data_IF_263142478206
#
_entry.id   IF_263142478206
#
_cell.length_a   1.000
_cell.length_b   1.000
_cell.length_c   1.000
_cell.angle_alpha   90.00
_cell.angle_beta   90.00
_cell.angle_gamma   90.00
#
_symmetry.space_group_name_H-M   'P 1'
#
loop_
_entity.id
_entity.type
_entity.pdbx_description
1 polymer ?
#
# COMPACT_ATOMS: atom_id res chain seq x y z
N UNK A 1 -19.21 8.60 26.14
CA UNK A 1 -19.32 9.86 25.83
C UNK A 1 -18.39 9.83 24.42
N UNK A 2 -18.30 10.81 23.50
CA UNK A 2 -17.82 11.27 22.58
C UNK A 2 -16.52 12.21 22.96
N UNK A 3 -15.18 11.85 22.31
CA UNK A 3 -13.93 12.57 22.58
C UNK A 3 -14.47 14.11 21.58
N UNK A 4 -13.68 15.05 22.17
CA UNK A 4 -13.61 16.17 21.88
C UNK A 4 -13.28 16.13 20.50
N UNK A 5 -13.31 17.10 19.68
CA UNK A 5 -13.30 17.09 18.12
C UNK A 5 -11.54 17.68 18.36
N UNK A 6 -10.44 17.01 17.90
CA UNK A 6 -8.98 17.15 17.72
C UNK A 6 -9.16 18.87 17.49
N UNK A 7 -8.15 19.52 17.79
CA UNK A 7 -7.60 20.99 17.73
C UNK A 7 -6.67 20.83 16.06
N UNK A 8 -7.27 21.82 15.29
CA UNK A 8 -6.41 21.72 14.31
C UNK A 8 -5.28 21.29 14.04
N UNK A 9 -3.96 22.02 14.67
CA UNK A 9 -2.81 21.95 14.83
C UNK A 9 -2.60 20.19 15.56
N UNK A 10 -3.30 19.49 16.04
CA UNK A 10 -3.09 17.99 16.58
C UNK A 10 -3.45 17.08 15.62
N UNK A 11 -4.41 17.47 14.74
CA UNK A 11 -4.80 17.07 13.53
C UNK A 11 -3.82 17.26 12.48
N UNK A 12 -2.98 18.03 12.29
CA UNK A 12 -2.15 18.56 11.05
C UNK A 12 -1.02 17.15 11.88
N UNK A 13 -0.36 17.36 12.97
CA UNK A 13 0.57 16.85 13.67
C UNK A 13 0.27 14.78 13.20
N UNK A 14 -1.03 14.03 13.59
CA UNK A 14 -1.16 13.36 13.27
C UNK A 14 -1.27 12.84 11.95
N UNK A 15 -1.91 13.46 11.11
CA UNK A 15 -1.65 13.44 9.52
C UNK A 15 -0.02 13.53 9.15
N UNK A 16 0.70 14.29 9.77
CA UNK A 16 2.23 14.23 9.38
C UNK A 16 2.91 12.80 9.87
N UNK A 17 2.37 12.75 11.31
CA UNK A 17 2.83 11.13 11.65
C UNK A 17 2.34 9.87 10.69
N UNK A 18 1.02 9.68 10.54
CA UNK A 18 0.69 8.60 9.86
C UNK A 18 1.16 8.85 7.79
N UNK A 19 1.30 9.98 7.70
CA UNK A 19 1.83 9.81 6.20
C UNK A 19 3.37 9.54 5.98
N UNK A 20 4.33 10.05 7.26
CA UNK A 20 5.17 9.06 7.41
C UNK A 20 5.72 7.88 7.47
N UNK A 21 4.77 7.62 8.68
CA UNK A 21 4.36 6.17 8.72
C UNK A 21 4.35 5.13 7.81
N UNK A 22 3.36 5.67 6.90
CA UNK A 22 2.61 4.99 5.64
C UNK A 22 3.84 4.87 4.93
N UNK A 23 4.00 6.04 4.38
CA UNK A 23 5.03 6.51 3.09
C UNK A 23 6.37 5.68 3.33
N UNK A 24 7.19 6.21 4.35
CA UNK A 24 8.41 5.10 4.47
C UNK A 24 7.89 3.76 4.67
N UNK A 25 7.02 3.35 5.15
CA UNK A 25 6.84 1.38 5.54
C UNK A 25 6.97 1.00 3.73
N UNK A 26 6.14 1.59 3.50
CA UNK A 26 5.29 1.51 1.77
C UNK A 26 6.80 1.25 0.82
N UNK A 27 7.12 2.65 0.98
CA UNK A 27 8.69 2.82 0.17
C UNK A 27 9.59 1.85 0.96
N UNK A 28 10.07 1.64 1.69
CA UNK A 28 10.98 0.55 2.26
C UNK A 28 10.68 -0.85 2.33
N UNK A 29 9.77 -1.35 2.40
CA UNK A 29 9.24 -2.73 1.86
C UNK A 29 9.23 -2.82 0.68
N UNK A 30 8.63 -2.00 -0.19
CA UNK A 30 8.33 -2.64 -1.75
C UNK A 30 9.56 -2.19 -2.64
N UNK A 31 10.20 -1.76 -1.94
CA UNK A 31 12.31 -1.17 -2.45
C UNK A 31 12.56 -1.97 -2.19
N UNK A 32 12.78 -2.71 -0.92
CA UNK A 32 13.72 -4.28 -0.43
C UNK A 32 13.07 -5.33 -1.19
N UNK A 33 11.73 -4.87 -1.54
CA UNK A 33 11.06 -6.60 -2.52
C UNK A 33 11.38 -6.11 -3.94
N UNK A 34 11.31 -5.40 -4.49
CA UNK A 34 11.96 -4.70 -5.79
C UNK A 34 13.29 -5.25 -5.77
N UNK A 35 14.01 -5.02 -5.37
CA UNK A 35 15.82 -5.32 -5.35
C UNK A 35 15.86 -6.79 -5.27
N UNK A 36 15.00 -7.56 -3.99
CA UNK A 36 15.05 -9.09 -4.01
C UNK A 36 14.34 -9.15 -5.70
N UNK A 37 13.48 -9.27 -5.83
CA UNK A 37 13.09 -9.45 -7.17
C UNK A 37 13.76 -9.42 -8.06
N UNK A 38 14.39 -8.14 -8.53
CA UNK A 38 15.83 -8.19 -9.42
C UNK A 38 16.55 -9.10 -9.33
N UNK A 39 16.96 -9.20 -8.13
CA UNK A 39 18.00 -10.52 -7.64
C UNK A 39 18.42 -11.58 -8.20
N UNK A 40 16.68 -12.28 -8.18
CA UNK A 40 16.26 -13.11 -8.90
C UNK A 40 16.03 -13.36 -10.36
N UNK A 41 15.60 -11.67 -11.21
CA UNK A 41 15.99 -11.85 -12.81
C UNK A 41 14.30 -11.66 -12.43
N UNK A 42 13.06 -11.49 -11.48
CA UNK A 42 12.02 -11.28 -11.91
C UNK A 42 11.82 -9.76 -11.94
N UNK A 43 11.95 -9.00 -12.98
CA UNK A 43 12.20 -7.96 -13.33
C UNK A 43 10.92 -7.46 -13.14
N UNK A 44 9.99 -7.99 -13.50
CA UNK A 44 7.81 -7.75 -13.41
C UNK A 44 7.89 -7.23 -11.98
N UNK A 45 8.35 -8.47 -11.20
CA UNK A 45 7.59 -8.07 -9.75
C UNK A 45 8.67 -7.10 -9.20
N UNK A 46 10.07 -6.61 -9.96
CA UNK A 46 10.93 -5.52 -9.61
C UNK A 46 10.36 -4.45 -10.12
N UNK A 47 9.66 -4.32 -10.83
CA UNK A 47 8.91 -2.96 -11.65
C UNK A 47 7.96 -2.63 -11.25
N UNK A 48 7.09 -3.76 -10.64
CA UNK A 48 5.48 -3.53 -9.67
C UNK A 48 6.29 -3.17 -8.38
N UNK A 49 6.96 -3.48 -7.60
CA UNK A 49 7.52 -3.22 -6.43
C UNK A 49 8.04 -1.68 -6.44
N UNK A 50 9.20 -1.39 -7.27
CA UNK A 50 9.06 -0.03 -7.79
C UNK A 50 8.21 1.29 -8.05
N UNK A 51 7.13 0.62 -8.62
CA UNK A 51 5.62 1.51 -8.62
C UNK A 51 5.03 1.75 -7.34
N UNK A 52 4.90 1.24 -6.22
CA UNK A 52 4.58 0.48 -5.16
C UNK A 52 5.78 1.41 -4.56
N UNK A 53 6.73 1.48 -4.32
CA UNK A 53 7.51 2.59 -3.69
C UNK A 53 7.56 3.86 -4.31
N UNK A 54 7.44 4.13 -5.00
CA UNK A 54 6.57 5.77 -5.75
C UNK A 54 5.42 6.23 -5.26
N UNK A 55 4.48 5.33 -4.69
CA UNK A 55 3.49 5.27 -3.97
C UNK A 55 4.06 6.15 -2.74
N UNK A 56 4.62 5.72 -2.07
CA UNK A 56 5.19 6.36 -0.74
C UNK A 56 5.83 7.20 -0.85
N UNK A 57 7.07 7.21 -1.51
CA UNK A 57 7.40 8.73 -2.17
C UNK A 57 6.89 9.51 -2.31
N UNK A 58 5.35 9.56 -3.41
CA UNK A 58 4.71 10.81 -3.28
C UNK A 58 3.93 10.82 -1.95
N UNK A 59 3.95 10.23 -0.97
CA UNK A 59 2.84 10.29 0.19
C UNK A 59 4.38 11.13 0.90
N UNK A 60 5.46 10.67 0.84
CA UNK A 60 6.67 11.51 2.00
C UNK A 60 6.73 12.91 1.43
N UNK A 61 6.68 13.03 -0.29
CA UNK A 61 6.72 14.05 -0.81
C UNK A 61 5.60 15.28 -0.15
N UNK A 62 4.11 14.65 -0.55
CA UNK A 62 3.26 15.72 0.48
C UNK A 62 3.23 15.78 1.65
N UNK A 63 3.79 14.59 2.80
CA UNK A 63 4.33 15.49 3.82
C UNK A 63 5.60 16.28 4.20
N UNK A 64 6.11 16.16 3.18
CA UNK A 64 7.63 17.37 3.27
C UNK A 64 6.70 18.61 2.92
N UNK A 65 5.75 18.99 1.91
CA UNK A 65 5.23 19.83 1.66
C UNK A 65 4.17 20.47 2.71
N UNK A 66 3.59 19.77 3.43
CA UNK A 66 3.00 20.15 4.51
C UNK A 66 3.83 20.39 5.75
N UNK A 67 4.80 19.66 6.53
CA UNK A 67 5.84 20.45 6.85
C UNK A 67 6.51 21.85 6.51
N UNK A 68 6.44 22.53 5.04
CA UNK A 68 6.80 23.76 4.92
C UNK A 68 5.87 24.77 5.07
N UNK A 69 4.81 24.49 5.37
CA UNK A 69 3.19 25.00 5.63
C UNK A 69 2.77 24.78 4.28
N UNK A 70 3.17 24.43 3.11
CA UNK A 70 2.14 24.34 1.95
C UNK A 70 1.17 23.07 2.07
N UNK A 71 -0.19 23.69 1.93
CA UNK A 71 -1.47 23.25 2.20
C UNK A 71 -1.18 21.97 0.51
N UNK A 72 -1.10 22.33 -0.21
CA UNK A 72 -0.78 21.21 -1.47
C UNK A 72 -0.69 20.44 -0.89
N UNK A 73 0.87 20.06 -0.31
CA UNK A 73 0.37 18.79 0.41
C UNK A 73 -0.05 17.93 0.72
N UNK A 74 -1.45 17.99 1.45
CA UNK A 74 -2.69 16.96 0.95
C UNK A 74 -3.15 16.85 -0.10
N UNK A 75 -3.10 17.51 -1.42
CA UNK A 75 -3.17 16.87 -3.28
C UNK A 75 -2.69 15.74 -2.60
N UNK A 76 -1.28 15.68 -2.90
CA UNK A 76 -0.23 14.50 -2.75
C UNK A 76 -0.65 13.48 -1.59
N UNK A 77 -1.10 13.57 -0.73
CA UNK A 77 -1.50 12.63 0.38
C UNK A 77 -3.03 12.00 -0.40
N UNK A 78 -3.73 12.95 -0.93
CA UNK A 78 -5.10 11.92 -1.37
C UNK A 78 -4.63 11.17 -2.40
N UNK A 79 -3.75 11.88 -3.09
CA UNK A 79 -3.46 11.43 -4.71
C UNK A 79 -2.44 10.11 -4.42
N UNK A 80 -1.59 9.86 -3.51
CA UNK A 80 -0.89 8.64 -3.43
C UNK A 80 -1.71 7.43 -3.17
N UNK A 81 -2.88 7.34 -2.64
CA UNK A 81 -3.89 6.11 -2.27
C UNK A 81 -4.01 5.56 -3.06
N UNK A 82 -4.80 6.13 -4.21
CA UNK A 82 -5.85 6.17 -5.39
C UNK A 82 -5.03 5.44 -6.44
N UNK A 83 -3.52 5.65 -6.32
CA UNK A 83 -2.36 5.68 -7.09
C UNK A 83 -1.71 4.09 -6.82
N UNK A 84 -1.66 3.61 -5.57
CA UNK A 84 -0.82 2.87 -4.50
C UNK A 84 -2.27 1.35 -5.29
N UNK A 85 -3.35 1.86 -4.87
CA UNK A 85 -4.70 1.12 -5.03
C UNK A 85 -4.94 1.02 -6.50
N UNK A 86 -4.74 1.53 -7.86
CA UNK A 86 -4.57 1.49 -9.47
C UNK A 86 -3.24 0.38 -9.34
N UNK A 87 -2.45 0.85 -9.07
CA UNK A 87 -0.99 -0.14 -9.02
C UNK A 87 -1.56 -2.02 -8.13
N UNK A 88 -1.76 -1.59 -7.21
CA UNK A 88 -2.20 -3.22 -6.48
C UNK A 88 -3.22 -3.92 -7.01
N UNK A 89 -4.14 -2.99 -7.46
CA UNK A 89 -5.45 -4.15 -8.23
C UNK A 89 -4.63 -4.25 -9.42
N UNK A 90 -4.47 -3.43 -10.20
CA UNK A 90 -3.90 -4.15 -11.63
C UNK A 90 -3.04 -5.07 -11.76
N UNK A 91 -2.18 -5.05 -10.79
CA UNK A 91 -1.22 -6.16 -10.61
C UNK A 91 -1.89 -7.59 -9.73
N UNK A 92 -2.76 -7.11 -9.26
CA UNK A 92 -3.64 -8.59 -8.93
C UNK A 92 -4.00 -9.20 -10.16
N UNK A 93 -4.95 -8.15 -10.76
CA UNK A 93 -6.01 -8.49 -11.83
C UNK A 93 -4.74 -9.22 -12.61
N UNK A 94 -4.26 -8.61 -13.50
CA UNK A 94 -2.65 -9.46 -14.25
C UNK A 94 -2.50 -11.03 -14.01
N UNK A 95 -2.16 -11.20 -12.66
CA UNK A 95 -1.66 -11.74 -12.01
C UNK A 95 -2.95 -13.37 -12.04
N UNK A 96 -4.12 -12.52 -11.64
CA UNK A 96 -5.31 -13.34 -11.31
C UNK A 96 -5.59 -14.18 -13.34
N UNK A 97 -5.37 -13.21 -13.97
CA UNK A 97 -5.64 -13.57 -15.42
C UNK A 97 -4.71 -14.24 -15.89
N UNK A 98 -3.47 -14.29 -15.38
CA UNK A 98 -1.92 -14.95 -15.88
C UNK A 98 -2.58 -16.30 -15.46
N UNK A 99 -2.98 -16.80 -14.31
CA UNK A 99 -3.35 -18.02 -13.71
C UNK A 99 -1.62 -19.03 -14.09
N UNK A 100 -0.19 -17.95 -13.65
CA UNK A 100 1.15 -18.46 -13.73
C UNK A 100 1.01 -19.05 -12.18
N UNK A 101 0.95 -20.42 -11.97
CA UNK A 101 2.00 -20.57 -10.90
C UNK A 101 3.67 -21.28 -10.50
N UNK A 102 3.79 -20.92 -11.52
CA UNK A 102 5.43 -21.99 -11.88
C UNK A 102 6.23 -21.35 -10.78
N UNK A 103 6.11 -20.14 -10.25
CA UNK A 103 6.68 -19.38 -9.26
C UNK A 103 6.64 -20.69 -7.54
N UNK A 104 5.15 -21.02 -7.63
CA UNK A 104 4.37 -21.49 -6.32
C UNK A 104 5.50 -23.11 -6.50
N UNK A 105 5.24 -23.70 -7.79
CA UNK A 105 5.58 -24.83 -7.93
C UNK A 105 7.20 -24.82 -7.34
N UNK A 106 7.85 -24.10 -7.81
CA UNK A 106 9.18 -24.08 -7.63
C UNK A 106 9.71 -24.53 -5.86
N UNK A 107 8.65 -23.73 -4.99
CA UNK A 107 8.92 -23.73 -3.53
C UNK A 107 7.92 -24.91 -3.34
N UNK A 108 7.20 -26.13 -3.92
CA UNK A 108 6.67 -26.99 -3.28
C UNK A 108 7.71 -28.14 -2.93
N UNK A 109 7.49 -28.27 -1.45
CA UNK A 109 8.46 -29.72 -0.59
C UNK A 109 8.24 -30.89 -1.34
N UNK A 110 8.68 -32.01 -1.15
CA UNK A 110 8.03 -33.32 -1.15
C UNK A 110 7.70 -33.46 0.17
N UNK A 111 7.69 -32.95 1.60
CA UNK A 111 6.62 -33.15 2.06
C UNK A 111 5.53 -32.80 1.76
N UNK A 112 5.31 -31.48 1.62
CA UNK A 112 3.83 -30.79 1.04
C UNK A 112 3.18 -31.82 0.15
N UNK A 113 3.86 -32.12 -0.80
CA UNK A 113 2.71 -32.93 -1.60
C UNK A 113 2.72 -34.01 -1.23
N UNK A 114 3.30 -35.05 -0.36
CA UNK A 114 2.74 -35.98 0.39
C UNK A 114 1.74 -35.76 1.01
N UNK A 115 1.76 -34.75 2.06
CA UNK A 115 0.78 -34.19 2.89
C UNK A 115 -0.68 -33.75 2.16
N UNK A 116 -0.67 -33.24 1.22
CA UNK A 116 -1.93 -32.78 0.02
C UNK A 116 -2.02 -34.23 -0.41
N UNK A 117 -1.52 -34.88 -1.11
CA UNK A 117 -1.54 -36.44 -1.21
C UNK A 117 -2.76 -37.14 -0.39
N UNK A 118 -2.10 -37.30 0.72
CA UNK A 118 -2.83 -38.14 1.55
C UNK A 118 -4.21 -37.37 2.11
N UNK A 119 -4.00 -36.31 2.07
CA UNK A 119 -5.25 -35.58 2.24
C UNK A 119 -6.32 -35.36 1.31
N UNK A 120 -5.91 -36.02 -0.55
CA UNK A 120 -6.97 -36.08 -1.33
C UNK A 120 -6.97 -35.16 -2.27
N UNK A 121 -5.98 -34.27 -2.05
CA UNK A 121 -6.20 -32.37 -2.80
C UNK A 121 -5.24 -33.40 -3.96
N UNK A 122 -5.17 -32.62 -5.12
CA UNK A 122 -3.95 -32.54 -6.41
C UNK A 122 -3.11 -31.06 -6.13
N UNK A 123 -1.85 -31.48 -6.51
CA UNK A 123 -1.21 -30.21 -6.02
C UNK A 123 -1.54 -29.22 -6.96
N UNK A 124 -2.12 -29.50 -8.04
CA UNK A 124 -2.67 -28.55 -9.32
C UNK A 124 -3.66 -27.24 -8.63
N UNK A 125 -4.69 -28.45 -8.33
CA UNK A 125 -5.98 -28.07 -7.57
C UNK A 125 -6.02 -26.95 -6.35
N UNK A 126 -4.50 -27.61 -5.63
CA UNK A 126 -3.99 -26.78 -4.17
C UNK A 126 -3.33 -25.39 -4.55
N UNK A 127 -2.39 -25.42 -5.30
CA UNK A 127 -1.74 -24.15 -6.20
C UNK A 127 -2.56 -23.52 -6.88
N UNK A 128 -3.92 -23.70 -7.64
CA UNK A 128 -4.66 -23.28 -8.00
C UNK A 128 -5.56 -22.20 -7.29
N UNK A 129 -6.01 -22.72 -5.73
CA UNK A 129 -6.97 -22.11 -4.92
C UNK A 129 -6.28 -21.52 -4.44
N UNK A 130 -4.98 -21.64 -3.73
CA UNK A 130 -3.90 -21.12 -3.03
C UNK A 130 -3.48 -19.53 -3.75
N UNK A 131 -2.76 -19.45 -5.01
CA UNK A 131 -3.02 -18.49 -5.86
C UNK A 131 -3.53 -17.46 -5.94
N UNK A 132 -5.52 -17.95 -6.08
CA UNK A 132 -6.23 -17.04 -6.71
C UNK A 132 -6.49 -16.28 -4.92
N UNK A 133 -6.95 -17.52 -3.85
CA UNK A 133 -7.22 -16.89 -2.72
C UNK A 133 -6.02 -15.38 -2.35
N UNK A 134 -4.66 -15.76 -2.45
CA UNK A 134 -3.29 -15.06 -2.44
C UNK A 134 -3.94 -13.55 -2.69
N UNK A 135 -4.37 -13.49 -4.08
CA UNK A 135 -4.26 -11.85 -4.91
C UNK A 135 -5.78 -11.93 -4.99
N UNK A 136 -6.88 -12.30 -4.23
CA UNK A 136 -8.48 -11.93 -4.44
C UNK A 136 -8.04 -11.17 -2.49
N UNK A 137 -7.70 -11.84 -1.58
CA UNK A 137 -7.17 -11.25 -0.69
C UNK A 137 -6.53 -10.06 -0.20
N UNK A 138 -5.73 -10.20 -1.00
CA UNK A 138 -4.37 -8.88 -1.38
C UNK A 138 -5.68 -7.60 -1.72
N UNK A 139 -6.17 -7.98 -2.82
CA UNK A 139 -7.25 -7.14 -4.16
C UNK A 139 -8.28 -6.48 -2.97
N UNK A 140 -9.00 -7.14 -1.87
CA UNK A 140 -9.73 -6.47 -1.01
C UNK A 140 -9.09 -6.19 0.55
N UNK A 141 -8.25 -6.44 0.83
CA UNK A 141 -7.24 -5.70 1.70
C UNK A 141 -6.61 -4.60 1.35
N UNK A 142 -6.35 -4.06 -0.02
CA UNK A 142 -5.89 -3.09 -0.68
C UNK A 142 -7.08 -2.24 -0.78
N UNK A 143 -8.14 -2.82 -1.27
CA UNK A 143 -9.24 -1.71 -1.20
C UNK A 143 -9.70 -1.01 -0.24
N UNK A 144 -9.88 -1.78 1.15
CA UNK A 144 -10.41 -1.67 2.28
C UNK A 144 -9.66 -0.82 2.91
N UNK A 145 -8.02 -0.59 2.91
CA UNK A 145 -6.81 -0.12 3.82
C UNK A 145 -6.42 1.48 2.73
N UNK A 146 -6.55 1.18 1.38
CA UNK A 146 -6.72 2.38 0.47
C UNK A 146 -7.67 3.09 0.49
N UNK A 147 -8.75 3.11 0.74
CA UNK A 147 -9.96 3.57 0.05
C UNK A 147 -10.64 4.04 1.81
N UNK A 148 -9.90 3.14 2.99
CA UNK A 148 -9.87 4.02 4.24
C UNK A 148 -8.94 5.06 4.61
N UNK A 149 -7.90 5.48 3.95
CA UNK A 149 -6.71 6.06 4.05
C UNK A 149 -6.84 7.18 2.96
N UNK A 150 -7.37 7.28 1.89
CA UNK A 150 -8.17 8.36 1.29
C UNK A 150 -9.36 8.98 1.94
N UNK A 151 -10.34 8.50 2.55
CA UNK A 151 -10.76 8.94 3.16
C UNK A 151 -10.81 9.92 4.64
N UNK A 152 -9.70 9.05 5.59
CA UNK A 152 -9.34 9.92 6.23
C UNK A 152 -8.77 11.35 5.37
N UNK A 153 -7.22 10.91 5.08
CA UNK A 153 -7.13 12.12 4.12
C UNK A 153 -7.97 13.39 3.57
N UNK A 154 -8.89 13.16 2.70
CA UNK A 154 -9.83 13.88 2.65
C UNK A 154 -10.71 14.37 3.62
N UNK A 155 -11.30 13.65 4.39
CA UNK A 155 -12.28 14.37 5.80
C UNK A 155 -11.59 15.63 6.21
N UNK A 156 -10.13 15.24 6.37
CA UNK A 156 -8.93 16.39 7.29
C UNK A 156 -8.36 17.00 6.59
N UNK A 157 -8.43 17.14 5.40
CA UNK A 157 -8.60 18.14 4.74
C UNK A 157 -8.19 20.03 5.13
N UNK A 158 -9.08 19.93 5.00
CA UNK A 158 -9.94 21.40 5.94
C UNK A 158 -9.80 21.67 6.83
N UNK A 159 -9.68 21.00 8.27
CA UNK A 159 -8.77 20.72 9.64
C UNK A 159 -7.22 21.16 9.37
N UNK A 160 -6.33 20.57 8.49
CA UNK A 160 -5.35 20.63 8.75
C UNK A 160 -4.79 21.77 7.74
N UNK A 161 -5.51 22.51 6.21
CA UNK A 161 -5.72 23.73 6.18
C UNK A 161 -5.98 24.97 6.92
N UNK A 162 -7.05 24.91 8.04
CA UNK A 162 -7.10 25.73 9.13
C UNK A 162 -5.83 25.77 9.72
N UNK A 163 -5.05 25.05 10.32
CA UNK A 163 -3.91 24.42 10.98
C UNK A 163 -2.92 25.55 10.42
N UNK A 164 -3.02 25.45 9.51
CA UNK A 164 -1.57 26.06 8.40
C UNK A 164 -1.64 27.46 8.26
N UNK A 165 -2.91 27.85 8.10
CA UNK A 165 -3.41 29.13 7.85
C UNK A 165 -2.88 30.05 9.62
N UNK A 166 -3.25 29.73 10.44
CA UNK A 166 -3.34 30.24 12.03
C UNK A 166 -1.28 30.18 11.71
N UNK A 167 -0.72 29.19 11.71
CA UNK A 167 0.56 29.65 12.06
C UNK A 167 0.99 30.62 10.99
N UNK A 168 0.64 30.66 9.87
CA UNK A 168 1.05 31.83 9.14
C UNK A 168 0.75 33.52 9.27
N UNK A 169 -0.14 33.30 10.72
CA UNK A 169 -0.66 34.53 10.91
C UNK A 169 0.13 35.11 12.16
N UNK A 170 0.91 34.21 12.64
CA UNK A 170 1.40 34.27 14.28
C UNK A 170 2.97 34.75 13.82
N UNK A 171 3.52 34.93 12.58
CA UNK A 171 4.96 35.48 12.28
C UNK A 171 4.89 36.59 11.31
#
# INVERSE_FOLDING_TARGET
>A
MKAPPLLPEETLHRVLRVANLDGLSVMAVAGLLALAAASVGDYNGAGVGLLVAAAGAIELHGAGLLRSGEVRGMKWLVASQPYLLAVLLGYSAIRLWSHDTTELQAVMTSDLRNSLEASGFSEEEFLRKFYTTVYVVLAIGTLIFQGGMTLYYVRRRTAVAAALEHESSDV
#
